data_IF_763771373862
#
_entry.id   IF_763771373862
#
_cell.length_a   1.000
_cell.length_b   1.000
_cell.length_c   1.000
_cell.angle_alpha   90.00
_cell.angle_beta   90.00
_cell.angle_gamma   90.00
#
_symmetry.space_group_name_H-M   'P 1'
#
loop_
_entity.id
_entity.type
_entity.pdbx_description
1 polymer ?
#
# COMPACT_ATOMS: atom_id res chain seq x y z
N UNK A 1 15.55 17.43 19.87
CA UNK A 1 15.51 16.44 19.16
C UNK A 1 15.43 15.07 19.51
N UNK A 2 17.29 14.61 19.53
CA UNK A 2 18.29 13.69 20.17
C UNK A 2 17.82 13.65 21.77
N UNK A 3 17.76 14.15 22.48
CA UNK A 3 17.38 13.74 24.07
C UNK A 3 15.99 13.25 24.25
N UNK A 4 15.01 13.99 23.08
CA UNK A 4 13.70 13.31 23.38
C UNK A 4 13.42 11.96 22.82
N UNK A 5 14.12 11.75 21.81
CA UNK A 5 14.24 10.05 21.38
C UNK A 5 15.13 9.54 22.07
N UNK A 6 16.01 9.73 23.03
CA UNK A 6 16.55 8.50 24.00
C UNK A 6 15.63 8.52 24.81
N UNK A 7 14.46 10.06 25.64
CA UNK A 7 14.10 10.13 26.50
C UNK A 7 12.81 9.20 26.13
N UNK A 8 12.39 9.24 25.02
CA UNK A 8 10.94 8.52 24.55
C UNK A 8 10.95 6.65 24.68
N UNK A 9 12.46 6.43 24.00
CA UNK A 9 12.85 4.93 24.19
C UNK A 9 13.09 4.45 25.66
N UNK A 10 13.63 5.23 26.41
CA UNK A 10 13.81 4.49 27.87
C UNK A 10 12.34 4.36 28.58
N UNK A 11 11.10 4.85 27.89
CA UNK A 11 9.56 4.42 28.61
C UNK A 11 9.49 2.82 28.53
N UNK A 12 10.30 2.08 27.44
CA UNK A 12 10.14 0.97 26.87
C UNK A 12 11.15 -0.24 27.48
N UNK A 13 12.05 0.40 28.63
CA UNK A 13 13.00 -0.63 29.20
C UNK A 13 12.69 -1.87 29.30
N UNK A 14 13.85 -2.89 29.08
CA UNK A 14 15.27 -2.45 29.03
C UNK A 14 15.18 -2.41 26.97
N UNK A 15 16.19 -1.81 27.15
CA UNK A 15 16.51 -1.81 25.74
C UNK A 15 17.19 -3.07 25.05
N UNK A 16 16.36 -3.50 23.77
CA UNK A 16 16.91 -4.61 22.52
C UNK A 16 19.18 -4.66 22.78
N UNK A 17 19.15 -5.81 23.13
CA UNK A 17 20.55 -6.01 23.01
C UNK A 17 21.02 -6.17 21.51
N UNK A 18 22.74 -5.94 21.67
CA UNK A 18 23.32 -5.84 20.46
C UNK A 18 23.16 -6.77 19.89
N UNK A 19 23.12 -7.35 18.74
CA UNK A 19 23.10 -8.28 17.46
C UNK A 19 24.68 -9.05 17.49
N UNK A 20 25.83 -8.00 18.15
CA UNK A 20 26.94 -8.78 17.57
C UNK A 20 27.59 -7.97 19.32
N UNK A 21 28.89 -8.85 19.82
CA UNK A 21 29.10 -8.56 20.93
C UNK A 21 30.47 -9.16 21.14
N UNK A 22 31.48 -8.47 21.97
CA UNK A 22 32.67 -9.51 22.34
C UNK A 22 32.68 -10.06 23.48
N UNK A 23 32.71 -11.62 23.47
CA UNK A 23 32.44 -12.34 24.55
C UNK A 23 32.95 -12.01 26.03
N UNK A 24 34.38 -11.10 25.98
CA UNK A 24 34.94 -10.92 27.15
C UNK A 24 34.71 -9.12 27.48
N UNK A 25 33.78 -8.75 26.98
CA UNK A 25 33.26 -7.41 27.24
C UNK A 25 31.88 -7.80 26.73
N UNK A 26 30.90 -7.91 27.23
CA UNK A 26 29.45 -8.31 27.22
C UNK A 26 28.80 -6.82 26.96
N UNK A 27 28.14 -6.67 26.23
CA UNK A 27 27.05 -5.43 27.01
C UNK A 27 26.49 -4.91 27.72
N UNK A 28 26.50 -3.81 28.35
CA UNK A 28 25.80 -3.39 29.66
C UNK A 28 24.86 -2.53 29.27
N UNK A 29 23.56 -3.10 29.42
CA UNK A 29 21.97 -2.59 29.01
C UNK A 29 22.32 -1.21 29.93
N UNK A 30 21.75 0.32 29.29
CA UNK A 30 22.26 1.26 29.99
C UNK A 30 20.63 1.57 31.37
N UNK A 31 20.81 1.81 32.25
CA UNK A 31 19.77 1.60 33.90
C UNK A 31 19.55 3.59 33.78
N UNK A 32 20.29 4.35 33.24
CA UNK A 32 19.78 5.28 33.49
C UNK A 32 20.15 6.29 32.41
N UNK A 33 18.74 7.24 32.03
CA UNK A 33 18.20 7.85 30.77
C UNK A 33 19.67 9.29 31.13
N UNK A 34 19.96 9.18 32.13
CA UNK A 34 20.63 10.63 32.34
C UNK A 34 22.14 10.32 31.67
N UNK A 35 22.43 9.33 32.01
CA UNK A 35 24.48 8.88 31.28
C UNK A 35 24.20 8.68 30.16
N UNK A 36 22.81 7.93 29.59
CA UNK A 36 23.11 7.91 27.82
C UNK A 36 22.82 8.99 27.28
N UNK A 37 22.04 10.02 27.84
CA UNK A 37 21.56 11.23 26.96
C UNK A 37 22.84 12.11 27.25
N UNK A 38 23.61 12.14 28.24
CA UNK A 38 24.99 12.77 28.43
C UNK A 38 26.15 12.65 27.51
N UNK A 39 26.38 10.58 27.35
CA UNK A 39 27.09 10.64 26.13
C UNK A 39 26.75 10.69 24.51
N UNK A 40 25.27 10.73 24.87
CA UNK A 40 24.68 11.22 23.05
C UNK A 40 25.29 12.33 22.96
N UNK A 41 24.94 13.53 23.84
CA UNK A 41 24.91 14.59 23.28
C UNK A 41 26.32 14.69 23.48
N UNK A 42 27.37 14.48 24.03
CA UNK A 42 29.04 14.54 24.33
C UNK A 42 29.36 14.32 23.15
N UNK A 43 29.35 13.23 22.80
CA UNK A 43 29.73 12.76 21.41
C UNK A 43 29.43 13.89 19.96
N UNK A 44 28.22 13.99 19.84
CA UNK A 44 27.11 15.12 18.90
C UNK A 44 28.00 16.29 19.03
N UNK A 45 28.46 16.90 20.51
CA UNK A 45 28.74 18.05 20.24
C UNK A 45 30.75 18.38 20.06
N UNK A 46 31.22 17.79 19.94
CA UNK A 46 32.31 17.52 19.92
C UNK A 46 32.61 17.13 18.40
N UNK A 47 31.92 16.28 17.94
CA UNK A 47 31.50 16.01 16.55
C UNK A 47 31.26 16.98 15.54
N UNK A 48 31.98 18.33 15.45
CA UNK A 48 31.36 19.35 14.84
C UNK A 48 31.56 19.30 12.78
N UNK A 49 33.11 18.65 12.95
CA UNK A 49 33.19 18.34 11.19
C UNK A 49 31.97 17.25 10.56
N UNK A 50 31.66 16.53 11.53
CA UNK A 50 30.29 15.49 10.98
C UNK A 50 29.22 15.74 11.13
N UNK A 51 28.97 16.94 12.06
CA UNK A 51 27.40 17.46 11.98
C UNK A 51 27.32 18.18 10.59
N UNK A 52 28.43 19.14 10.11
CA UNK A 52 28.80 19.82 8.98
C UNK A 52 28.77 18.63 7.24
N UNK A 53 29.19 17.68 7.59
CA UNK A 53 29.19 16.56 6.53
C UNK A 53 27.74 16.49 6.28
N UNK A 54 27.50 15.96 7.78
CA UNK A 54 25.76 15.16 7.26
C UNK A 54 25.25 16.74 6.49
N UNK A 55 25.25 17.59 7.21
CA UNK A 55 24.55 18.52 6.55
C UNK A 55 24.87 18.97 5.38
N UNK A 56 25.76 19.14 4.58
CA UNK A 56 26.00 18.87 2.77
C UNK A 56 25.39 17.98 2.37
N UNK A 57 25.94 16.43 3.12
CA UNK A 57 24.88 15.39 2.37
C UNK A 57 23.46 15.70 2.02
N UNK A 58 22.86 16.92 2.98
CA UNK A 58 20.96 16.95 2.82
C UNK A 58 21.26 18.25 2.20
N UNK A 59 21.91 18.79 2.00
CA UNK A 59 21.90 20.22 1.14
C UNK A 59 22.07 19.68 -0.33
N UNK A 60 23.11 18.56 -0.37
CA UNK A 60 23.11 18.07 -1.57
C UNK A 60 21.79 17.26 -2.17
N UNK A 61 21.31 16.46 -1.37
CA UNK A 61 19.98 15.73 -1.90
C UNK A 61 19.07 16.01 -1.59
N UNK A 62 18.39 17.29 -1.24
CA UNK A 62 17.04 17.51 -1.06
C UNK A 62 16.82 19.06 -1.20
N UNK A 63 17.80 19.94 -1.65
CA UNK A 63 18.20 21.31 -1.62
C UNK A 63 17.44 21.28 -3.25
N UNK A 64 16.33 21.89 -3.03
CA UNK A 64 15.02 22.17 -4.01
C UNK A 64 16.15 22.90 -5.76
N UNK A 65 15.89 22.85 -6.43
CA UNK A 65 16.56 23.38 -7.57
C UNK A 65 17.12 24.65 -7.95
N UNK A 66 15.48 25.08 -7.87
CA UNK A 66 15.56 26.96 -7.48
C UNK A 66 16.41 27.39 -6.56
N UNK A 67 16.61 26.73 -5.86
CA UNK A 67 17.31 27.84 -4.85
C UNK A 67 18.68 27.57 -5.84
N UNK A 68 19.58 26.73 -5.97
CA UNK A 68 20.52 25.58 -6.68
C UNK A 68 20.67 26.59 -8.22
N UNK A 69 19.51 26.94 -8.90
CA UNK A 69 19.65 28.39 -9.68
C UNK A 69 19.36 29.88 -9.27
N UNK A 70 19.18 30.34 -8.35
CA UNK A 70 18.85 31.09 -7.82
C UNK A 70 20.11 32.57 -7.78
N UNK A 71 20.04 33.60 -8.37
CA UNK A 71 21.44 34.85 -8.60
C UNK A 71 22.43 34.71 -7.23
N UNK A 72 21.09 34.42 -5.74
CA UNK A 72 22.28 34.40 -4.91
C UNK A 72 21.65 33.26 -3.90
N UNK A 73 22.17 31.96 -4.05
CA UNK A 73 22.28 30.68 -4.01
C UNK A 73 22.37 30.82 -2.13
N UNK A 74 22.93 31.25 -1.57
CA UNK A 74 23.58 30.99 -0.60
C UNK A 74 22.71 31.67 0.64
N UNK A 75 22.05 32.81 0.30
CA UNK A 75 21.04 33.26 1.03
C UNK A 75 19.59 32.91 1.13
N UNK A 76 19.46 32.01 -0.07
CA UNK A 76 18.45 31.40 -0.15
C UNK A 76 18.29 30.29 0.23
N UNK A 77 19.20 29.87 0.51
CA UNK A 77 19.63 28.52 1.43
C UNK A 77 19.55 28.51 2.52
N UNK A 78 20.27 29.77 3.22
CA UNK A 78 19.97 29.77 4.51
C UNK A 78 18.45 29.95 5.14
N UNK A 79 17.92 30.93 4.07
CA UNK A 79 16.34 30.45 4.21
C UNK A 79 15.55 29.53 4.40
N UNK A 80 16.04 28.53 3.36
CA UNK A 80 15.44 27.41 3.56
C UNK A 80 15.90 25.89 4.43
N UNK A 81 16.75 26.65 5.30
CA UNK A 81 17.46 25.80 6.07
C UNK A 81 17.19 26.04 7.15
N UNK A 82 16.62 27.44 7.33
CA UNK A 82 16.06 27.91 8.48
C UNK A 82 14.54 27.75 9.07
N UNK A 83 13.63 27.52 7.43
CA UNK A 83 12.40 27.24 7.22
C UNK A 83 12.29 25.77 7.77
N UNK A 84 12.88 24.89 7.50
CA UNK A 84 12.85 23.31 7.44
C UNK A 84 13.69 22.63 8.80
N UNK A 85 14.43 23.50 9.85
CA UNK A 85 15.24 23.34 10.54
C UNK A 85 14.39 21.84 11.07
N UNK A 86 13.50 21.37 11.23
CA UNK A 86 12.63 20.48 11.73
C UNK A 86 12.89 19.07 11.26
N UNK A 87 12.68 18.76 9.69
CA UNK A 87 12.83 17.99 8.59
C UNK A 87 14.07 17.48 8.69
N UNK A 88 15.25 19.06 8.80
CA UNK A 88 16.87 18.32 8.54
C UNK A 88 17.13 17.84 9.85
N UNK A 89 16.91 18.14 11.06
CA UNK A 89 16.96 17.70 11.90
C UNK A 89 17.21 15.86 12.18
N UNK A 90 16.14 15.61 11.89
CA UNK A 90 15.36 14.54 11.95
C UNK A 90 16.00 13.53 10.42
N UNK A 91 16.54 14.14 9.71
CA UNK A 91 17.80 13.51 8.54
C UNK A 91 19.11 13.37 9.23
N UNK A 92 19.13 14.50 9.68
CA UNK A 92 20.95 14.57 10.24
C UNK A 92 20.78 13.59 11.34
N UNK A 93 19.67 13.42 12.41
CA UNK A 93 19.81 12.00 13.42
C UNK A 93 19.38 11.03 12.61
N UNK A 94 19.00 10.86 11.94
CA UNK A 94 18.90 9.44 10.78
C UNK A 94 20.56 9.06 10.37
N UNK A 95 21.51 10.13 9.83
CA UNK A 95 22.44 9.94 9.38
C UNK A 95 23.62 9.69 10.51
N UNK A 96 23.24 10.49 11.54
CA UNK A 96 23.84 10.17 12.94
C UNK A 96 23.81 8.60 13.35
N UNK A 97 22.15 8.10 13.89
CA UNK A 97 22.11 6.86 13.95
C UNK A 97 22.58 6.10 13.18
N UNK A 98 22.77 6.04 11.71
CA UNK A 98 23.81 5.38 10.63
C UNK A 98 24.85 5.22 10.83
N UNK A 99 25.83 6.23 11.27
CA UNK A 99 26.98 6.49 11.83
C UNK A 99 27.31 5.07 13.10
N UNK A 100 26.65 5.47 13.80
CA UNK A 100 26.55 4.64 15.20
C UNK A 100 26.31 3.37 15.15
N UNK A 101 25.26 2.75 14.03
CA UNK A 101 25.38 1.43 13.44
C UNK A 101 26.19 1.05 12.53
N UNK A 102 26.95 1.87 12.15
CA UNK A 102 28.03 1.52 11.26
C UNK A 102 29.24 1.01 12.56
N UNK A 103 29.75 1.27 13.63
CA UNK A 103 30.08 1.28 14.45
C UNK A 103 30.04 -0.35 15.27
N UNK A 104 28.27 -0.22 15.64
CA UNK A 104 27.89 -1.30 16.52
C UNK A 104 27.61 -2.58 16.13
N UNK A 105 27.46 -2.39 14.60
CA UNK A 105 27.43 -3.82 13.66
C UNK A 105 28.37 -4.09 13.24
N UNK A 106 29.81 -3.90 13.53
CA UNK A 106 31.23 -4.04 12.72
C UNK A 106 31.27 -5.77 13.57
N UNK A 107 31.68 -6.86 12.79
CA UNK A 107 31.90 -7.93 12.80
C UNK A 107 32.81 -8.08 13.81
N UNK A 108 34.44 -7.33 13.22
CA UNK A 108 35.31 -7.78 14.03
C UNK A 108 35.22 -6.62 15.45
N UNK A 109 35.09 -5.33 15.57
CA UNK A 109 34.88 -4.82 16.75
C UNK A 109 33.52 -4.09 17.07
N UNK A 110 32.57 -4.65 17.58
CA UNK A 110 31.59 -4.43 17.69
C UNK A 110 31.39 -3.30 18.42
N UNK A 111 30.78 -2.45 18.30
CA UNK A 111 30.94 -1.23 19.83
C UNK A 111 29.59 -0.94 20.55
N UNK A 112 28.85 -1.55 21.67
CA UNK A 112 27.89 -1.76 22.15
C UNK A 112 27.51 -0.50 22.65
N UNK A 113 28.80 0.58 22.94
CA UNK A 113 27.92 1.62 23.40
C UNK A 113 27.20 2.40 22.47
N UNK A 114 27.96 2.40 21.23
CA UNK A 114 27.54 2.68 20.04
C UNK A 114 25.77 1.99 19.39
N UNK A 115 26.07 1.01 19.82
CA UNK A 115 24.65 -0.24 19.83
C UNK A 115 23.27 0.62 20.76
N UNK A 116 23.88 1.41 21.84
CA UNK A 116 22.45 1.44 23.11
C UNK A 116 22.14 3.05 22.58
N UNK A 117 22.94 4.24 21.94
CA UNK A 117 23.13 5.07 20.92
C UNK A 117 22.23 5.22 20.17
N UNK A 118 22.44 4.47 19.28
CA UNK A 118 21.84 3.96 18.03
C UNK A 118 19.94 3.86 18.29
N UNK A 119 20.21 2.41 19.12
CA UNK A 119 18.74 1.85 19.00
C UNK A 119 18.06 2.57 19.85
N UNK A 120 18.11 3.59 21.17
CA UNK A 120 17.16 4.35 21.56
C UNK A 120 17.00 5.29 20.30
N UNK A 121 17.92 5.87 20.14
CA UNK A 121 17.22 7.09 18.89
C UNK A 121 16.55 6.60 17.86
N UNK A 122 16.81 5.50 17.46
CA UNK A 122 15.89 4.99 16.43
C UNK A 122 14.48 4.82 16.88
N UNK A 123 14.67 3.93 18.23
CA UNK A 123 13.34 3.98 18.69
C UNK A 123 12.57 4.96 18.69
N UNK A 124 13.38 5.89 19.75
CA UNK A 124 12.51 7.41 19.80
C UNK A 124 11.91 7.90 18.18
N UNK A 125 12.88 7.96 17.82
CA UNK A 125 12.57 8.65 16.24
C UNK A 125 11.06 6.90 15.61
N UNK A 126 11.15 6.43 15.34
CA UNK A 126 10.05 5.38 15.47
C UNK A 126 8.91 5.45 15.59
N UNK A 127 9.12 5.97 17.27
CA UNK A 127 7.68 5.86 18.10
C UNK A 127 6.92 7.69 17.42
N UNK A 128 7.90 8.70 17.18
CA UNK A 128 7.48 9.84 16.35
C UNK A 128 6.83 9.60 15.13
N UNK A 129 6.87 8.60 14.48
CA UNK A 129 6.60 8.61 13.58
C UNK A 129 6.07 9.53 12.23
N UNK A 130 7.19 10.52 12.00
CA UNK A 130 7.48 11.04 10.69
C UNK A 130 7.47 10.19 9.42
N UNK A 131 6.91 11.12 8.23
CA UNK A 131 7.17 10.79 7.22
C UNK A 131 8.17 10.03 6.30
N UNK A 132 9.51 10.87 6.99
CA UNK A 132 11.02 10.81 6.96
C UNK A 132 11.91 9.35 7.65
N UNK A 133 11.34 9.36 8.86
CA UNK A 133 11.58 7.71 9.32
C UNK A 133 10.85 6.90 8.60
N UNK A 134 9.71 6.73 8.34
CA UNK A 134 9.14 5.70 7.59
C UNK A 134 9.73 5.02 6.49
N UNK A 135 10.45 6.03 5.84
CA UNK A 135 10.83 6.04 4.29
C UNK A 135 12.24 5.84 4.69
N UNK A 136 13.76 6.88 5.52
CA UNK A 136 15.05 6.44 5.39
C UNK A 136 14.99 5.84 6.29
N UNK A 137 14.09 5.35 7.64
CA UNK A 137 14.74 4.74 8.76
C UNK A 137 14.83 3.27 8.64
N UNK A 138 13.79 2.77 7.80
CA UNK A 138 13.83 1.70 8.12
C UNK A 138 14.98 0.63 6.86
N UNK A 139 16.13 1.33 6.37
CA UNK A 139 17.11 0.34 6.23
C UNK A 139 18.08 0.94 7.45
N UNK A 140 17.74 1.15 8.24
CA UNK A 140 18.66 0.97 9.18
C UNK A 140 17.99 -0.06 10.22
N UNK A 141 16.69 -0.32 10.12
CA UNK A 141 16.12 -1.41 10.81
C UNK A 141 16.43 -2.87 10.32
N UNK A 142 16.47 -2.38 8.84
CA UNK A 142 16.82 -4.15 7.95
C UNK A 142 18.73 -4.54 7.86
N UNK A 143 19.39 -3.14 8.65
CA UNK A 143 20.66 -3.61 9.16
C UNK A 143 20.95 -4.17 10.30
N UNK A 144 19.60 -3.79 11.55
CA UNK A 144 19.89 -4.75 12.68
C UNK A 144 19.31 -6.35 12.22
N UNK A 145 17.91 -6.49 11.28
CA UNK A 145 17.62 -7.93 11.43
C UNK A 145 18.97 -8.96 10.65
N UNK A 146 19.42 -8.24 10.33
CA UNK A 146 21.01 -9.00 9.68
C UNK A 146 22.23 -8.90 10.20
N UNK A 147 22.14 -8.12 11.22
CA UNK A 147 23.31 -7.81 12.10
C UNK A 147 24.55 -6.56 11.61
N UNK A 148 24.28 -6.30 9.93
CA UNK A 148 25.54 -5.82 9.41
C UNK A 148 25.38 -4.19 9.34
N UNK A 149 26.61 -3.75 9.01
CA UNK A 149 27.01 -2.19 8.93
C UNK A 149 25.82 -1.56 8.19
N UNK A 150 25.00 -0.41 7.99
CA UNK A 150 24.39 0.07 6.93
C UNK A 150 25.13 0.50 6.06
N UNK A 151 24.66 -0.12 4.85
CA UNK A 151 24.59 0.74 3.42
C UNK A 151 23.72 0.06 2.32
N UNK A 152 23.73 0.71 0.91
CA UNK A 152 23.38 0.24 -0.23
C UNK A 152 23.07 -0.82 -0.49
N UNK A 153 22.01 -1.93 0.00
CA UNK A 153 21.33 -3.31 0.01
C UNK A 153 20.33 -3.12 -0.81
N UNK A 154 20.78 -4.10 -1.88
CA UNK A 154 19.80 -3.79 -3.27
C UNK A 154 18.84 -5.25 -2.77
N UNK A 155 17.68 -5.51 -2.10
CA UNK A 155 16.44 -5.88 -1.89
C UNK A 155 16.08 -5.84 -3.12
N UNK A 156 16.48 -6.72 -4.31
CA UNK A 156 15.28 -7.52 -5.51
C UNK A 156 14.35 -8.10 -4.77
N UNK A 157 12.95 -7.04 -4.38
CA UNK A 157 11.49 -8.23 -4.26
C UNK A 157 11.39 -8.25 -6.03
N UNK A 158 10.62 -9.80 -6.15
CA UNK A 158 10.21 -9.84 -7.14
C UNK A 158 8.88 -10.96 -6.80
N UNK A 159 7.81 -9.98 -6.87
CA UNK A 159 6.84 -10.78 -6.52
C UNK A 159 5.62 -10.51 -7.60
N UNK A 160 4.30 -11.35 -7.22
CA UNK A 160 3.33 -11.86 -8.14
C UNK A 160 2.50 -10.03 -8.33
N UNK A 161 2.17 -9.33 -7.23
CA UNK A 161 1.93 -8.35 -6.54
C UNK A 161 2.79 -7.13 -7.19
N UNK A 162 4.55 -7.27 -8.00
CA UNK A 162 5.18 -6.02 -8.34
C UNK A 162 5.15 -6.11 -9.67
N UNK A 163 5.22 -5.23 -10.34
CA UNK A 163 5.29 -4.60 -11.92
C UNK A 163 6.60 -5.19 -12.57
N UNK A 164 7.64 -5.15 -11.75
CA UNK A 164 9.23 -5.90 -12.06
C UNK A 164 9.17 -7.58 -11.80
N UNK A 165 8.17 -8.18 -11.63
CA UNK A 165 7.72 -9.77 -11.75
C UNK A 165 7.98 -9.96 -12.96
N UNK A 166 8.99 -11.05 -13.52
CA UNK A 166 8.89 -11.60 -14.75
C UNK A 166 8.56 -13.17 -15.12
N UNK A 167 7.76 -13.73 -13.41
CA UNK A 167 7.42 -15.13 -13.67
C UNK A 167 8.23 -16.22 -13.65
N UNK A 168 9.69 -15.84 -13.70
CA UNK A 168 10.64 -16.62 -13.39
C UNK A 168 10.62 -16.60 -12.14
N UNK A 169 10.60 -17.87 -11.78
CA UNK A 169 11.33 -17.75 -9.75
C UNK A 169 13.20 -18.19 -10.16
N UNK A 170 13.51 -16.71 -10.26
CA UNK A 170 15.03 -16.57 -9.84
C UNK A 170 15.05 -16.72 -8.33
N UNK A 171 15.36 -18.15 -8.12
CA UNK A 171 15.71 -18.23 -6.88
C UNK A 171 17.19 -17.20 -6.36
N UNK A 172 16.18 -16.18 -6.06
CA UNK A 172 16.71 -15.28 -4.81
C UNK A 172 17.45 -15.95 -3.33
N UNK A 173 18.40 -16.32 -3.74
CA UNK A 173 18.81 -16.74 -1.91
C UNK A 173 18.21 -15.57 -1.41
N UNK A 174 17.50 -15.55 -0.60
CA UNK A 174 16.79 -15.07 0.40
C UNK A 174 17.75 -15.17 1.81
N UNK A 175 18.26 -13.46 1.53
CA UNK A 175 19.49 -14.02 2.69
C UNK A 175 19.14 -13.98 4.01
N UNK A 176 20.15 -14.85 4.40
CA UNK A 176 19.47 -15.12 6.19
C UNK A 176 19.43 -13.93 7.33
N UNK A 177 18.28 -13.92 7.92
CA UNK A 177 18.75 -12.69 8.99
C UNK A 177 19.66 -13.71 10.24
N UNK A 178 20.23 -12.63 11.10
CA UNK A 178 21.35 -13.31 12.45
C UNK A 178 20.37 -13.31 13.09
N UNK A 179 20.27 -14.56 14.25
CA UNK A 179 19.02 -14.65 15.67
C UNK A 179 19.43 -13.54 16.14
N UNK A 180 20.71 -13.41 16.90
CA UNK A 180 20.69 -12.41 17.41
C UNK A 180 19.92 -11.02 17.20
N UNK A 181 20.07 -10.33 15.28
CA UNK A 181 19.51 -9.49 15.15
C UNK A 181 17.84 -9.74 15.28
N UNK A 182 17.54 -10.71 14.86
CA UNK A 182 15.97 -11.08 15.01
C UNK A 182 15.00 -11.03 16.07
N UNK A 183 16.23 -11.46 17.35
CA UNK A 183 15.70 -10.87 18.60
C UNK A 183 15.74 -9.34 19.19
N UNK A 184 16.64 -8.93 18.62
CA UNK A 184 16.76 -6.87 18.43
C UNK A 184 15.79 -6.47 17.63
N UNK A 185 15.28 -6.66 16.55
CA UNK A 185 14.54 -6.27 15.54
C UNK A 185 12.95 -6.38 16.63
N UNK A 186 12.57 -8.00 16.52
CA UNK A 186 11.28 -8.30 17.49
C UNK A 186 11.24 -7.35 18.56
N UNK A 187 12.24 -6.91 19.59
CA UNK A 187 12.29 -6.25 20.45
C UNK A 187 11.72 -4.87 20.11
N UNK A 188 11.92 -4.15 19.41
CA UNK A 188 11.92 -3.05 18.57
C UNK A 188 10.57 -2.87 18.37
N UNK A 189 9.92 -4.04 17.30
CA UNK A 189 8.55 -3.44 16.76
C UNK A 189 7.73 -4.22 18.50
N UNK A 190 7.88 -5.00 19.09
CA UNK A 190 6.96 -5.23 20.31
C UNK A 190 7.15 -3.67 20.90
N UNK A 191 7.84 -2.92 21.12
CA UNK A 191 7.86 -1.76 21.55
C UNK A 191 7.13 -0.56 20.85
N UNK A 192 6.90 -0.78 19.69
CA UNK A 192 6.66 -0.03 18.46
C UNK A 192 5.04 -0.23 18.06
N UNK A 193 4.89 -1.80 18.53
CA UNK A 193 3.18 -2.25 18.73
C UNK A 193 2.57 -1.97 20.00
N UNK A 194 3.17 -1.96 20.88
CA UNK A 194 3.03 -1.37 22.26
C UNK A 194 2.37 0.49 22.30
N UNK A 195 3.37 0.92 21.89
CA UNK A 195 2.73 2.67 21.51
C UNK A 195 1.99 2.97 20.47
N UNK A 196 2.13 2.08 19.36
CA UNK A 196 0.95 2.15 18.19
C UNK A 196 -0.24 1.92 18.53
N UNK A 197 -1.12 0.93 19.77
CA UNK A 197 -2.43 1.35 20.28
C UNK A 197 -3.08 2.90 20.48
N UNK A 198 -1.95 3.89 21.13
CA UNK A 198 -2.81 5.00 21.51
C UNK A 198 -1.49 5.97 20.47
N UNK A 199 -0.61 5.76 19.68
CA UNK A 199 -0.41 6.71 18.65
C UNK A 199 0.05 6.11 17.22
N UNK A 200 0.10 7.03 16.57
CA UNK A 200 0.45 6.72 15.24
C UNK A 200 2.23 6.67 14.95
N UNK A 201 2.80 5.71 14.47
CA UNK A 201 4.18 5.06 15.42
C UNK A 201 4.26 5.06 13.59
N UNK A 202 5.46 4.03 12.68
CA UNK A 202 6.29 3.95 11.52
C UNK A 202 5.97 2.69 11.20
N UNK A 203 4.91 1.94 12.61
CA UNK A 203 4.92 0.50 12.26
C UNK A 203 4.38 -0.23 10.99
N UNK A 204 2.74 0.17 10.96
CA UNK A 204 2.48 -0.01 10.20
C UNK A 204 2.98 -0.33 8.46
N UNK A 205 3.59 1.02 8.23
CA UNK A 205 4.80 1.19 6.78
C UNK A 205 5.66 -0.06 7.32
N UNK A 206 6.14 -0.26 8.09
CA UNK A 206 7.76 -1.18 8.22
C UNK A 206 6.83 -2.48 8.06
N UNK A 207 5.80 -2.72 8.73
CA UNK A 207 5.13 -4.59 8.73
C UNK A 207 4.88 -4.68 6.85
N UNK A 208 4.22 -3.44 6.22
CA UNK A 208 3.66 -3.47 4.95
C UNK A 208 4.98 -4.33 4.22
N UNK A 209 6.36 -3.08 4.50
CA UNK A 209 7.72 -3.54 3.63
C UNK A 209 8.51 -5.15 3.98
N UNK A 210 8.30 -5.48 5.32
CA UNK A 210 8.45 -6.67 5.88
C UNK A 210 7.74 -7.64 5.41
N UNK A 211 6.73 -7.43 5.16
CA UNK A 211 5.70 -9.04 4.67
C UNK A 211 6.20 -9.32 2.98
N UNK A 212 7.26 -8.46 2.58
CA UNK A 212 7.06 -9.03 1.23
C UNK A 212 7.97 -10.81 1.28
N UNK A 213 9.34 -10.13 2.19
CA UNK A 213 10.21 -11.27 2.18
C UNK A 213 9.66 -12.69 2.98
N UNK A 214 9.65 -13.66 2.50
CA UNK A 214 8.93 -15.20 3.23
C UNK A 214 9.56 -14.92 4.22
N UNK A 215 10.98 -14.68 4.57
CA UNK A 215 11.99 -15.58 5.55
C UNK A 215 11.78 -14.45 6.75
N UNK A 216 11.99 -13.14 6.47
CA UNK A 216 11.67 -11.92 7.65
C UNK A 216 10.38 -12.21 7.89
N UNK A 217 9.06 -12.13 7.53
CA UNK A 217 7.78 -12.48 7.58
C UNK A 217 7.50 -13.66 8.61
N UNK A 218 8.36 -14.90 8.26
CA UNK A 218 8.25 -15.59 9.32
C UNK A 218 9.04 -14.95 10.64
N UNK A 219 10.30 -15.05 10.14
CA UNK A 219 10.69 -14.78 11.56
C UNK A 219 10.76 -13.56 12.80
N UNK A 220 10.10 -12.71 11.82
CA UNK A 220 9.58 -11.64 12.98
C UNK A 220 8.24 -11.57 13.07
N UNK A 221 7.26 -12.72 12.42
CA UNK A 221 5.89 -13.09 13.00
C UNK A 221 5.31 -11.82 12.59
N UNK A 222 5.54 -11.52 11.69
CA UNK A 222 4.71 -10.29 10.96
C UNK A 222 3.01 -10.66 10.92
N UNK A 223 2.24 -12.11 9.86
CA UNK A 223 1.42 -11.67 10.39
C UNK A 223 0.28 -11.80 11.85
N UNK A 224 0.63 -12.24 12.98
CA UNK A 224 0.43 -12.02 14.06
C UNK A 224 0.15 -10.71 14.34
N UNK A 225 1.47 -9.63 14.12
CA UNK A 225 1.95 -8.30 14.63
C UNK A 225 0.75 -7.49 13.93
N UNK A 226 0.42 -7.73 12.41
CA UNK A 226 -0.79 -7.06 11.30
C UNK A 226 -2.48 -7.62 12.21
N UNK A 227 -2.49 -8.78 12.76
CA UNK A 227 -3.84 -9.72 13.00
C UNK A 227 -4.43 -8.73 14.69
N UNK A 228 -3.11 -8.69 15.43
CA UNK A 228 -3.00 -7.61 16.73
C UNK A 228 -3.42 -5.98 16.60
N UNK A 229 -2.85 -5.55 15.36
CA UNK A 229 -3.15 -3.69 14.71
C UNK A 229 -4.75 -3.85 14.10
N UNK A 230 -5.04 -4.38 12.73
CA UNK A 230 -5.81 -4.66 11.70
C UNK A 230 -7.66 -4.34 12.08
N UNK A 231 -8.01 -4.79 13.37
CA UNK A 231 -8.94 -4.48 13.85
C UNK A 231 -9.06 -3.17 14.54
N UNK A 232 -8.02 -2.61 15.09
CA UNK A 232 -8.11 -1.36 16.06
C UNK A 232 -7.45 -0.40 15.06
N UNK A 233 -7.03 -0.61 13.70
CA UNK A 233 -6.31 0.60 13.06
C UNK A 233 -7.15 1.62 12.59
N UNK A 234 -6.29 2.69 12.40
CA UNK A 234 -6.97 3.80 12.00
C UNK A 234 -7.37 4.26 10.25
N UNK A 235 -7.93 4.79 9.55
CA UNK A 235 -7.36 5.13 8.55
C UNK A 235 -6.08 5.80 7.86
N UNK A 236 -4.84 6.19 8.37
CA UNK A 236 -4.02 6.15 7.69
C UNK A 236 -3.10 4.71 8.07
N UNK A 237 -3.77 4.39 9.09
CA UNK A 237 -2.71 3.01 8.98
C UNK A 237 -3.46 1.44 8.34
N UNK A 238 -4.23 1.66 7.81
CA UNK A 238 -4.67 0.48 7.54
C UNK A 238 -4.64 0.14 5.94
N UNK A 239 -4.37 1.01 5.01
CA UNK A 239 -3.88 0.33 3.84
C UNK A 239 -2.57 -0.20 3.90
N UNK A 240 -1.33 0.31 4.52
CA UNK A 240 -0.48 -0.72 4.69
C UNK A 240 -0.35 -1.81 5.80
N UNK A 241 -1.28 -1.65 6.59
CA UNK A 241 -1.55 -3.12 7.44
C UNK A 241 -2.48 -4.40 6.10
N UNK A 242 -3.57 -3.83 5.47
CA UNK A 242 -4.22 -4.17 4.15
C UNK A 242 -3.20 -5.23 3.41
N UNK A 243 -2.02 -4.38 3.07
CA UNK A 243 -1.07 -4.23 1.98
C UNK A 243 0.22 -5.27 2.52
N UNK A 244 0.63 -5.45 3.92
CA UNK A 244 1.05 -6.33 4.83
C UNK A 244 0.23 -7.62 4.58
N UNK A 245 -1.35 -7.98 4.82
CA UNK A 245 -1.90 -8.85 4.72
C UNK A 245 -1.82 -9.80 3.63
N UNK A 246 -1.58 -8.56 2.06
CA UNK A 246 -1.84 -9.44 0.97
C UNK A 246 -1.21 -10.26 0.55
N UNK A 247 0.44 -9.29 1.19
CA UNK A 247 1.80 -10.19 0.89
C UNK A 247 2.15 -11.19 1.29
N UNK A 248 1.37 -11.58 2.52
CA UNK A 248 1.54 -12.79 3.61
C UNK A 248 0.60 -13.96 2.71
N UNK A 249 -0.38 -13.31 1.85
CA UNK A 249 -0.82 -14.97 1.28
C UNK A 249 -0.67 -15.98 0.98
N UNK A 250 0.38 -15.54 0.15
CA UNK A 250 1.61 -16.79 -0.56
C UNK A 250 2.19 -17.78 0.33
N UNK A 251 2.54 -16.85 1.88
CA UNK A 251 3.33 -17.82 2.66
C UNK A 251 2.58 -18.17 3.82
N UNK A 252 1.56 -17.60 4.30
CA UNK A 252 1.02 -17.96 5.14
C UNK A 252 -0.82 -17.52 5.05
N UNK A 253 -1.30 -18.70 3.58
CA UNK A 253 -2.86 -18.61 3.66
C UNK A 253 -3.94 -18.17 4.54
N UNK A 254 -3.84 -19.41 5.54
CA UNK A 254 -4.64 -19.23 6.21
C UNK A 254 -4.87 -18.25 7.01
N UNK A 255 -3.82 -17.27 7.87
CA UNK A 255 -4.10 -16.32 8.86
C UNK A 255 -4.01 -15.12 7.71
N UNK A 256 -3.96 -15.01 6.86
CA UNK A 256 -4.09 -13.94 6.02
C UNK A 256 -5.68 -14.01 5.61
N UNK A 257 -6.07 -15.24 5.32
CA UNK A 257 -7.34 -15.40 4.93
C UNK A 257 -8.65 -14.78 6.15
N UNK A 258 -7.88 -15.31 7.32
CA UNK A 258 -8.87 -14.97 8.21
C UNK A 258 -9.06 -12.83 8.54
N UNK A 259 -7.46 -12.67 8.43
CA UNK A 259 -7.73 -11.29 8.76
C UNK A 259 -8.49 -10.67 7.78
N UNK A 260 -8.45 -11.30 6.15
CA UNK A 260 -8.96 -10.41 5.35
C UNK A 260 -10.09 -10.70 5.34
N UNK A 261 -10.73 -11.99 6.17
CA UNK A 261 -12.34 -11.73 5.87
C UNK A 261 -12.70 -11.00 7.02
N UNK A 262 -11.99 -10.74 8.41
CA UNK A 262 -12.38 -9.89 9.77
C UNK A 262 -12.38 -8.31 9.10
N UNK A 263 -11.44 -8.02 8.42
CA UNK A 263 -11.18 -6.82 7.63
C UNK A 263 -12.95 -6.46 6.79
N UNK A 264 -12.66 -7.41 6.07
CA UNK A 264 -14.25 -7.55 5.47
C UNK A 264 -16.20 -7.35 6.08
N UNK A 265 -15.59 -7.70 7.72
CA UNK A 265 -16.40 -7.40 8.39
C UNK A 265 -16.62 -6.58 9.74
N UNK A 266 -15.56 -5.84 9.57
CA UNK A 266 -15.24 -4.54 10.26
C UNK A 266 -16.36 -3.80 10.39
N UNK A 267 -16.92 -3.19 11.47
CA UNK A 267 -17.91 -1.90 11.72
C UNK A 267 -16.85 -0.90 10.70
N UNK A 268 -15.48 -0.69 10.68
CA UNK A 268 -14.76 0.59 10.16
C UNK A 268 -14.86 0.73 8.52
N UNK A 269 -16.21 1.34 7.81
CA UNK A 269 -15.91 1.63 7.17
C UNK A 269 -14.56 1.92 6.39
N UNK A 270 -14.07 2.75 6.63
CA UNK A 270 -12.47 2.80 5.80
C UNK A 270 -11.63 1.55 5.18
N UNK A 271 -11.72 0.62 6.05
CA UNK A 271 -11.16 -0.65 6.25
C UNK A 271 -11.69 -1.26 4.99
N UNK A 272 -13.49 -1.50 5.06
CA UNK A 272 -13.96 -2.60 3.77
C UNK A 272 -13.90 -1.29 2.58
N UNK A 273 -13.65 -0.35 1.87
CA UNK A 273 -13.44 0.41 1.15
C UNK A 273 -11.70 0.00 0.99
N UNK A 274 -10.81 -0.03 1.87
CA UNK A 274 -9.26 -0.05 1.69
C UNK A 274 -9.68 -1.96 1.00
N UNK A 275 -9.97 -2.34 1.54
CA UNK A 275 -9.91 -4.37 1.00
C UNK A 275 -10.98 -3.88 -0.18
N UNK A 276 -11.68 -3.27 -0.66
CA UNK A 276 -12.58 -3.75 -2.08
C UNK A 276 -11.81 -2.90 -2.89
N UNK A 277 -11.45 -1.81 -3.16
CA UNK A 277 -9.69 -1.53 -3.87
C UNK A 277 -8.55 -2.10 -3.91
N UNK A 278 -8.35 -2.82 -3.28
CA UNK A 278 -7.05 -4.34 -3.26
C UNK A 278 -7.75 -5.64 -3.75
N UNK A 279 -8.60 -5.77 -4.36
CA UNK A 279 -9.10 -7.13 -4.57
C UNK A 279 -8.77 -7.19 -6.12
N UNK A 280 -7.91 -6.63 -6.90
CA UNK A 280 -7.26 -7.04 -7.68
C UNK A 280 -5.96 -7.86 -7.36
N UNK A 281 -5.36 -7.43 -6.24
CA UNK A 281 -4.39 -7.76 -5.78
C UNK A 281 -4.70 -9.50 -5.10
N UNK A 282 -5.50 -9.14 -4.31
CA UNK A 282 -6.16 -10.71 -3.55
C UNK A 282 -6.25 -11.64 -4.89
N UNK A 283 -6.59 -11.57 -6.38
CA UNK A 283 -7.01 -12.77 -7.33
C UNK A 283 -5.74 -13.02 -7.82
N UNK A 284 -4.65 -12.26 -7.39
CA UNK A 284 -3.52 -12.52 -7.96
C UNK A 284 -2.80 -13.38 -7.50
N UNK A 285 -3.23 -13.74 -6.12
CA UNK A 285 -2.93 -15.05 -4.80
C UNK A 285 -3.77 -15.79 -4.89
N UNK A 286 -4.75 -15.49 -4.56
CA UNK A 286 -6.30 -16.25 -4.85
C UNK A 286 -7.71 -15.67 -5.57
N UNK A 287 -7.87 -16.43 -6.06
CA UNK A 287 -9.37 -15.83 -6.79
C UNK A 287 -10.07 -16.74 -6.40
N UNK A 288 -10.78 -18.07 -5.82
CA UNK A 288 -11.97 -18.20 -5.24
C UNK A 288 -12.17 -17.57 -4.10
N UNK A 289 -10.95 -17.00 -3.24
CA UNK A 289 -11.42 -16.40 -2.20
C UNK A 289 -11.38 -14.85 -2.16
N UNK A 290 -10.87 -14.21 -3.08
CA UNK A 290 -10.96 -13.18 -3.91
C UNK A 290 -11.94 -12.72 -4.03
N UNK A 291 -13.18 -13.79 -5.06
CA UNK A 291 -14.68 -14.03 -5.19
C UNK A 291 -15.47 -14.18 -4.18
N UNK A 292 -15.12 -14.67 -2.94
CA UNK A 292 -15.88 -14.77 -1.82
C UNK A 292 -15.98 -13.54 -1.33
N UNK A 293 -14.35 -12.76 -1.42
CA UNK A 293 -15.17 -11.28 -0.79
C UNK A 293 -15.62 -10.08 -1.23
N UNK A 294 -15.54 -10.65 -2.63
CA UNK A 294 -16.34 -9.48 -3.93
C UNK A 294 -17.82 -9.79 -3.24
N UNK A 295 -18.30 -10.97 -2.89
CA UNK A 295 -19.89 -11.43 -2.71
C UNK A 295 -20.49 -10.58 -1.60
N UNK A 296 -19.59 -10.78 -0.91
CA UNK A 296 -19.75 -9.63 0.29
C UNK A 296 -20.06 -8.35 0.25
N UNK A 297 -18.43 -8.13 -0.15
CA UNK A 297 -18.40 -6.58 -0.06
C UNK A 297 -19.48 -5.47 -1.54
N UNK A 298 -19.87 -6.23 -2.46
CA UNK A 298 -20.82 -6.16 -3.18
C UNK A 298 -22.15 -5.77 -2.68
N UNK A 299 -22.49 -6.32 -1.52
CA UNK A 299 -23.81 -6.03 -0.80
C UNK A 299 -23.42 -5.40 0.57
N UNK A 300 -22.39 -4.53 0.46
CA UNK A 300 -22.28 -3.88 2.11
C UNK A 300 -23.57 -2.59 2.16
N UNK A 301 -23.41 -2.47 3.09
CA UNK A 301 -24.13 -1.12 3.55
C UNK A 301 -23.58 -0.03 3.01
N UNK A 302 -22.29 0.45 3.18
CA UNK A 302 -21.29 1.54 2.42
C UNK A 302 -21.90 1.47 0.79
N UNK A 303 -22.14 2.35 0.35
CA UNK A 303 -21.85 2.49 -1.00
C UNK A 303 -20.63 2.48 -1.32
N UNK A 304 -19.54 3.45 -1.21
CA UNK A 304 -18.63 3.49 -1.77
C UNK A 304 -17.86 2.19 -2.01
N UNK A 305 -17.49 1.36 -0.74
CA UNK A 305 -17.41 0.01 -0.43
C UNK A 305 -17.85 -0.95 -1.72
N UNK A 306 -19.29 -0.86 -1.87
CA UNK A 306 -19.79 -1.56 -3.19
C UNK A 306 -19.48 -0.45 -4.60
N UNK A 307 -19.09 0.78 -4.74
CA UNK A 307 -18.85 0.93 -5.90
C UNK A 307 -16.96 0.69 -6.10
N UNK A 308 -16.69 0.76 -5.26
CA UNK A 308 -14.97 -0.07 -5.24
C UNK A 308 -14.82 -1.25 -5.60
N UNK A 309 -15.54 -2.01 -4.68
CA UNK A 309 -15.79 -3.35 -5.22
C UNK A 309 -16.24 -3.68 -6.79
N UNK A 310 -17.16 -3.05 -7.50
CA UNK A 310 -17.72 -3.09 -9.00
C UNK A 310 -16.73 -2.90 -9.85
N UNK A 311 -15.26 -2.34 -9.69
CA UNK A 311 -14.11 -2.21 -9.90
C UNK A 311 -13.73 -3.52 -10.58
N UNK A 312 -13.45 -4.09 -9.64
CA UNK A 312 -12.50 -5.27 -9.89
C UNK A 312 -13.73 -5.76 -10.94
N UNK A 313 -14.77 -5.58 -10.97
CA UNK A 313 -15.24 -6.90 -11.94
C UNK A 313 -15.01 -6.54 -13.72
N UNK A 314 -14.10 -5.37 -13.83
CA UNK A 314 -13.61 -5.31 -14.75
C UNK A 314 -12.34 -6.37 -15.13
N UNK A 315 -11.67 -7.04 -14.00
CA UNK A 315 -11.04 -8.06 -13.82
C UNK A 315 -11.54 -9.40 -14.56
N UNK A 316 -13.03 -9.61 -13.23
CA UNK A 316 -13.82 -10.58 -13.45
C UNK A 316 -14.17 -10.61 -15.59
N UNK A 317 -14.32 -9.68 -16.11
CA UNK A 317 -14.68 -9.63 -17.59
C UNK A 317 -13.72 -9.97 -18.55
N UNK A 318 -12.58 -10.06 -17.95
CA UNK A 318 -10.96 -10.56 -18.86
C UNK A 318 -11.00 -11.97 -18.61
N UNK A 319 -11.33 -12.51 -17.07
CA UNK A 319 -10.27 -13.89 -16.88
C UNK A 319 -11.62 -15.05 -16.45
N UNK A 320 -12.97 -14.52 -16.08
CA UNK A 320 -13.99 -15.13 -15.96
C UNK A 320 -15.55 -14.78 -15.88
N UNK A 321 -15.56 -14.99 -17.17
CA UNK A 321 -16.89 -14.23 -17.81
C UNK A 321 -18.29 -14.39 -17.17
N UNK A 322 -18.13 -16.17 -16.87
CA UNK A 322 -19.38 -16.46 -15.83
C UNK A 322 -19.86 -15.66 -14.84
N UNK A 323 -18.65 -15.47 -13.92
CA UNK A 323 -19.17 -14.91 -12.81
C UNK A 323 -19.05 -13.29 -13.09
N UNK A 324 -18.19 -12.92 -14.11
CA UNK A 324 -18.44 -11.36 -14.66
C UNK A 324 -20.11 -11.29 -14.78
N UNK A 325 -20.74 -12.29 -15.53
CA UNK A 325 -22.21 -12.35 -15.93
C UNK A 325 -22.78 -11.94 -14.73
N UNK A 326 -22.81 -12.78 -13.71
CA UNK A 326 -23.72 -13.42 -12.78
C UNK A 326 -23.77 -12.19 -11.84
N UNK A 327 -22.75 -11.34 -11.87
CA UNK A 327 -22.66 -10.63 -11.04
C UNK A 327 -22.83 -8.93 -11.49
N UNK A 328 -22.75 -9.12 -12.92
CA UNK A 328 -23.77 -7.97 -13.56
C UNK A 328 -24.82 -8.20 -13.19
N UNK A 329 -25.84 -9.06 -13.36
CA UNK A 329 -27.15 -9.29 -13.20
C UNK A 329 -27.48 -9.29 -11.90
N UNK A 330 -26.85 -9.22 -10.98
CA UNK A 330 -26.88 -8.79 -9.34
C UNK A 330 -26.84 -7.13 -9.36
N UNK A 331 -26.06 -6.55 -9.79
CA UNK A 331 -26.01 -5.44 -9.56
C UNK A 331 -26.92 -4.48 -10.57
N UNK A 332 -27.49 -4.69 -11.35
CA UNK A 332 -28.75 -4.57 -12.42
C UNK A 332 -29.78 -4.26 -11.37
N UNK A 333 -30.00 -5.46 -10.71
CA UNK A 333 -30.99 -5.15 -9.62
C UNK A 333 -30.84 -4.25 -8.53
N UNK A 334 -29.93 -3.78 -7.96
CA UNK A 334 -29.56 -2.64 -7.19
C UNK A 334 -29.79 -1.51 -8.12
N UNK A 335 -30.70 -0.52 -7.20
CA UNK A 335 -30.75 1.08 -8.01
C UNK A 335 -29.90 1.72 -7.38
N UNK A 336 -28.52 1.22 -7.52
CA UNK A 336 -27.07 1.96 -7.25
C UNK A 336 -26.67 2.33 -8.52
N UNK A 337 -26.86 3.69 -9.20
CA UNK A 337 -26.44 3.94 -10.31
C UNK A 337 -25.01 4.25 -10.77
N UNK A 338 -24.60 4.51 -9.48
CA UNK A 338 -22.70 4.53 -9.38
C UNK A 338 -22.39 2.88 -9.60
N UNK A 339 -22.77 2.10 -9.02
CA UNK A 339 -22.25 0.69 -9.11
C UNK A 339 -22.51 0.26 -10.65
N UNK A 340 -23.53 0.81 -11.86
CA UNK A 340 -24.16 0.39 -13.05
C UNK A 340 -22.91 1.31 -13.72
N UNK A 341 -23.03 2.75 -13.48
CA UNK A 341 -21.70 3.29 -14.43
C UNK A 341 -20.54 2.31 -14.25
N UNK A 342 -19.91 2.08 -12.62
CA UNK A 342 -18.87 1.66 -12.47
C UNK A 342 -18.31 0.44 -13.52
N UNK A 343 -19.43 -0.57 -13.36
CA UNK A 343 -19.39 -1.48 -14.47
C UNK A 343 -19.25 -1.22 -16.13
N UNK A 344 -20.23 -0.46 -16.17
CA UNK A 344 -20.08 -0.15 -17.89
C UNK A 344 -18.44 0.47 -17.95
N UNK A 345 -17.97 1.20 -17.07
CA UNK A 345 -16.40 1.52 -17.39
C UNK A 345 -15.35 1.01 -17.15
N UNK A 346 -15.96 0.02 -16.58
CA UNK A 346 -14.49 -0.83 -15.91
C UNK A 346 -14.43 -2.60 -16.76
N UNK A 347 -15.69 -2.71 -17.42
CA UNK A 347 -15.64 -4.48 -17.65
C UNK A 347 -16.48 -4.81 -18.98
N UNK A 348 -17.67 -3.73 -19.25
CA UNK A 348 -19.01 -4.53 -20.66
C UNK A 348 -17.80 -3.38 -21.21
N UNK A 349 -17.14 -2.96 -21.54
CA UNK A 349 -16.41 -2.77 -22.96
C UNK A 349 -15.60 -4.15 -23.57
N UNK A 350 -14.90 -4.83 -22.22
CA UNK A 350 -13.97 -6.21 -23.00
C UNK A 350 -14.78 -7.09 -23.31
N UNK A 351 -16.06 -7.30 -22.21
CA UNK A 351 -17.53 -8.32 -22.69
C UNK A 351 -17.98 -8.38 -23.73
N UNK A 352 -17.86 -7.09 -24.10
CA UNK A 352 -18.74 -6.67 -25.27
C UNK A 352 -17.11 -6.89 -26.76
N UNK A 353 -16.18 -6.94 -26.11
CA UNK A 353 -15.20 -6.97 -27.58
C UNK A 353 -15.21 -8.87 -27.07
N UNK A 354 -14.95 -9.69 -26.36
CA UNK A 354 -15.55 -11.27 -26.84
C UNK A 354 -16.81 -11.81 -26.93
N UNK A 355 -17.94 -10.93 -26.58
CA UNK A 355 -19.28 -11.56 -27.07
C UNK A 355 -20.13 -10.08 -27.46
N UNK A 356 -19.83 -9.67 -29.14
CA UNK A 356 -20.41 -9.07 -29.51
C UNK A 356 -22.31 -8.98 -29.97
N UNK A 357 -22.64 -10.15 -29.99
CA UNK A 357 -23.98 -10.36 -29.78
C UNK A 357 -24.97 -10.28 -28.44
N UNK A 358 -24.46 -9.66 -27.33
CA UNK A 358 -24.48 -9.87 -25.99
C UNK A 358 -25.71 -11.40 -25.73
N UNK A 359 -25.10 -12.06 -25.37
CA UNK A 359 -25.89 -13.79 -25.62
C UNK A 359 -26.44 -13.37 -24.29
N UNK A 360 -26.26 -13.04 -23.62
CA UNK A 360 -26.56 -12.67 -21.76
C UNK A 360 -27.44 -11.19 -21.39
N UNK A 361 -28.14 -10.63 -22.55
CA UNK A 361 -28.60 -9.69 -22.32
C UNK A 361 -28.14 -8.41 -21.37
N UNK A 362 -27.45 -8.57 -20.83
CA UNK A 362 -26.60 -7.10 -19.94
C UNK A 362 -26.31 -5.81 -20.28
N UNK A 363 -26.61 -5.53 -21.94
CA UNK A 363 -26.45 -3.97 -22.34
C UNK A 363 -27.97 -4.22 -22.01
N UNK A 364 -29.00 -4.84 -23.12
CA UNK A 364 -30.66 -4.54 -22.88
C UNK A 364 -30.43 -3.64 -21.35
N UNK A 365 -30.35 -4.50 -20.33
CA UNK A 365 -30.94 -4.52 -19.14
C UNK A 365 -30.22 -3.19 -17.68
N UNK A 366 -28.25 -3.66 -18.49
CA UNK A 366 -27.97 -2.15 -17.81
C UNK A 366 -29.00 -0.47 -18.96
N UNK A 367 -29.44 -0.98 -19.92
CA UNK A 367 -29.47 0.60 -20.38
C UNK A 367 -30.75 1.30 -20.17
N UNK A 368 -31.74 -0.27 -19.50
CA UNK A 368 -33.09 0.61 -19.06
C UNK A 368 -32.65 1.34 -17.40
N UNK A 369 -31.89 0.81 -16.67
CA UNK A 369 -31.32 1.30 -15.36
C UNK A 369 -30.48 2.32 -15.10
N UNK A 370 -29.42 2.25 -16.06
CA UNK A 370 -28.46 3.76 -15.71
C UNK A 370 -28.61 4.96 -16.27
N UNK A 371 -27.93 5.58 -15.67
CA UNK A 371 -28.00 7.39 -15.97
C UNK A 371 -27.51 7.44 -17.06
N UNK A 372 -27.82 8.97 -17.61
CA UNK A 372 -27.83 9.60 -18.70
C UNK A 372 -26.13 9.14 -19.24
N UNK A 373 -25.25 9.56 -18.11
CA UNK A 373 -23.75 9.76 -18.77
C UNK A 373 -23.60 8.23 -18.99
N UNK A 374 -23.89 7.36 -18.31
CA UNK A 374 -23.84 5.97 -18.39
C UNK A 374 -24.23 5.41 -20.19
N UNK A 375 -25.62 5.96 -19.84
CA UNK A 375 -26.27 5.78 -21.65
C UNK A 375 -25.54 6.47 -23.12
N UNK A 376 -24.74 7.30 -22.44
CA UNK A 376 -23.70 8.17 -23.46
C UNK A 376 -22.56 7.14 -23.53
N UNK A 377 -21.85 6.41 -22.47
CA UNK A 377 -21.00 5.33 -22.69
C UNK A 377 -21.37 4.40 -23.51
N UNK A 378 -22.60 3.54 -23.18
CA UNK A 378 -23.22 2.58 -23.68
C UNK A 378 -23.50 2.77 -25.09
N UNK A 379 -24.05 3.98 -25.82
CA UNK A 379 -24.58 4.55 -27.09
C UNK A 379 -23.10 4.50 -27.97
N UNK A 380 -21.82 4.51 -27.37
CA UNK A 380 -20.52 4.81 -27.83
C UNK A 380 -20.17 3.18 -28.57
N UNK A 381 -20.24 2.48 -27.33
CA UNK A 381 -20.18 0.98 -27.57
C UNK A 381 -20.85 0.11 -28.36
N UNK A 382 -22.08 0.82 -28.54
CA UNK A 382 -23.07 0.08 -29.36
C UNK A 382 -23.18 0.55 -31.19
N UNK A 383 -22.27 2.07 -31.41
CA UNK A 383 -22.07 2.42 -32.52
C UNK A 383 -21.08 1.83 -32.73
N UNK A 384 -19.72 1.34 -32.06
CA UNK A 384 -19.16 0.43 -32.65
C UNK A 384 -19.09 -1.08 -32.94
N UNK A 385 -20.47 -1.64 -32.31
CA UNK A 385 -20.93 -3.00 -32.64
C UNK A 385 -21.60 -2.73 -34.03
N UNK A 386 -22.43 -1.85 -33.93
CA UNK A 386 -23.35 -1.70 -35.17
C UNK A 386 -22.36 -1.20 -36.72
N UNK A 387 -21.16 -0.80 -36.39
CA UNK A 387 -20.09 -0.93 -37.49
C UNK A 387 -19.40 -2.00 -37.73
N UNK A 388 -19.22 -2.98 -36.98
CA UNK A 388 -18.80 -4.27 -37.03
C UNK A 388 -19.42 -5.17 -37.40
N UNK A 389 -20.52 -5.79 -36.64
CA UNK A 389 -21.48 -6.55 -36.26
C UNK A 389 -22.95 -5.92 -36.39
N UNK A 390 -23.97 -5.38 -37.61
CA UNK A 390 -25.03 -4.91 -37.42
C UNK A 390 -26.17 -5.67 -37.12
N UNK A 391 -26.39 -6.76 -37.12
CA UNK A 391 -27.41 -7.95 -36.94
C UNK A 391 -27.59 -7.99 -35.03
N UNK A 392 -26.22 -8.01 -34.73
CA UNK A 392 -26.43 -8.02 -33.33
C UNK A 392 -26.86 -6.59 -32.87
N UNK A 393 -25.99 -5.71 -33.08
CA UNK A 393 -26.70 -4.23 -32.94
C UNK A 393 -28.58 -4.24 -32.70
N UNK A 394 -28.70 -4.82 -34.34
CA UNK A 394 -30.16 -4.72 -34.36
C UNK A 394 -30.95 -5.58 -33.45
N UNK A 395 -30.53 -6.81 -32.81
CA UNK A 395 -31.12 -7.53 -31.64
C UNK A 395 -30.95 -7.25 -30.33
N UNK A 396 -29.56 -6.35 -30.06
CA UNK A 396 -29.76 -5.82 -29.38
C UNK A 396 -30.28 -4.51 -28.94
N UNK A 397 -30.85 -3.29 -30.29
CA UNK A 397 -31.97 -2.81 -30.14
C UNK A 397 -33.52 -2.98 -29.81
N UNK A 398 -33.66 -4.05 -30.01
CA UNK A 398 -34.99 -4.61 -30.72
C UNK A 398 -34.89 -5.02 -29.01
N UNK A 399 -34.60 -6.05 -28.19
CA UNK A 399 -34.55 -6.08 -27.02
C UNK A 399 -34.71 -4.53 -25.76
N UNK A 400 -33.69 -4.00 -26.73
CA UNK A 400 -34.50 -2.25 -25.56
C UNK A 400 -36.07 -2.05 -25.78
N UNK A 401 -36.15 -1.79 -27.64
CA UNK A 401 -37.47 -1.44 -27.40
C UNK A 401 -38.47 -2.80 -26.48
N UNK A 402 -38.64 -3.81 -26.33
CA UNK A 402 -38.88 -4.93 -25.82
C UNK A 402 -39.24 -4.48 -24.79
N UNK A 403 -37.97 -4.11 -23.42
CA UNK A 403 -38.15 -3.85 -22.14
C UNK A 403 -38.64 -2.17 -21.78
N UNK A 404 -38.45 -1.58 -22.76
CA UNK A 404 -39.07 -0.23 -22.64
C UNK A 404 -38.86 0.78 -23.65
N UNK A 405 -40.11 1.34 -23.92
CA UNK A 405 -40.03 2.30 -24.90
C UNK A 405 -39.54 3.41 -24.69
N UNK A 406 -39.18 3.79 -24.20
CA UNK A 406 -39.02 5.31 -23.64
C UNK A 406 -37.33 5.27 -23.66
N UNK A 407 -37.31 4.24 -23.01
CA UNK A 407 -36.00 3.87 -22.98
C UNK A 407 -35.16 3.53 -24.44
N UNK A 408 -36.03 2.98 -25.26
CA UNK A 408 -35.67 3.10 -26.76
C UNK A 408 -35.92 4.27 -27.68
N UNK A 409 -36.79 5.16 -26.94
CA UNK A 409 -36.92 6.44 -28.22
C UNK A 409 -35.29 7.17 -27.43
N UNK A 410 -35.11 7.14 -26.70
CA UNK A 410 -34.01 7.60 -25.88
C UNK A 410 -32.52 7.24 -26.48
N UNK A 411 -32.72 5.91 -26.83
CA UNK A 411 -31.63 5.14 -27.57
C UNK A 411 -31.58 5.71 -29.01
N UNK A 412 -32.68 5.63 -29.59
CA UNK A 412 -32.48 6.20 -31.42
C UNK A 412 -32.06 7.57 -31.41
N UNK A 413 -32.30 8.57 -30.01
CA UNK A 413 -32.41 9.74 -30.12
C UNK A 413 -30.42 9.74 -30.10
N UNK A 414 -29.97 9.12 -28.94
CA UNK A 414 -28.49 9.13 -28.46
C UNK A 414 -28.17 8.51 -30.31
N UNK A 415 -28.45 7.43 -30.70
CA UNK A 415 -27.46 7.17 -31.85
C UNK A 415 -27.68 8.24 -32.82
N UNK A 416 -29.06 8.50 -33.26
CA UNK A 416 -29.43 9.65 -34.41
C UNK A 416 -28.25 10.95 -34.45
N UNK A 417 -27.81 11.03 -33.11
CA UNK A 417 -26.47 12.15 -32.96
C UNK A 417 -25.59 11.79 -32.97
N UNK A 418 -25.10 10.66 -32.97
CA UNK A 418 -23.63 10.09 -33.09
C UNK A 418 -23.25 8.88 -34.61
N UNK A 419 -24.38 8.71 -35.76
CA UNK A 419 -24.68 7.94 -36.53
C UNK A 419 -26.30 8.31 -37.13
N UNK A 420 -26.11 8.68 -38.27
CA UNK A 420 -27.33 8.67 -39.06
C UNK A 420 -27.63 7.31 -39.56
N UNK A 421 -27.09 6.96 -40.19
CA UNK A 421 -27.12 5.67 -40.75
C UNK A 421 -27.38 4.30 -40.22
N UNK A 422 -26.75 4.19 -39.08
CA UNK A 422 -27.35 3.20 -38.26
C UNK A 422 -28.75 3.24 -36.95
N UNK A 423 -28.93 4.83 -36.84
CA UNK A 423 -30.11 5.44 -36.88
C UNK A 423 -31.57 5.09 -37.23
N UNK A 424 -30.92 5.20 -38.83
CA UNK A 424 -32.22 4.80 -39.74
C UNK A 424 -32.25 3.09 -39.52
N UNK A 425 -31.75 2.51 -39.54
CA UNK A 425 -31.52 1.20 -39.25
C UNK A 425 -32.37 0.71 -38.18
N UNK A 426 -32.26 1.00 -37.01
CA UNK A 426 -33.08 1.04 -35.79
C UNK A 426 -34.78 1.94 -35.89
N UNK A 427 -34.46 2.78 -36.32
CA UNK A 427 -35.99 3.65 -36.77
C UNK A 427 -36.97 2.44 -37.37
N UNK A 428 -36.53 1.85 -37.84
CA UNK A 428 -37.57 0.65 -38.67
C UNK A 428 -37.74 -0.67 -37.55
N UNK A 429 -37.46 -0.70 -36.76
CA UNK A 429 -37.74 -1.58 -35.57
C UNK A 429 -39.64 -1.20 -35.38
N UNK A 430 -39.55 -0.54 -35.23
CA UNK A 430 -41.57 -0.19 -35.20
C UNK A 430 -42.10 -0.78 -35.85
#
# INVERSE_FOLDING_TARGET
MLRECIALSFEYLPLPNPPLEIPDFPAQSPNDLTTLTQQALGISSIDTAGFLYRLDIIIENHEPSFIKRHIDPDTEREKWLSKNIAEISERILILQIKDWLYSALDEESPDTDRWYLSVSSLIGLSLKGSQIIESEGFNLFDSIIFARKPGIYSRKSSGRHQITWNGESEFSNEEISHPSGVLAANSILDILQLHQTNHNTVLPYWLERLSISKHISFVLNIPSRVQNLIIDCNQNNCENLLMATIHSLSNNPDVSKEILYQACNSEKEYLRRNLASNLSRIDSEDRDFCVSLLEKLIRDEDPDTRVLSTTYLGNLARLERSVFIQFTKEISKKQDSRMIQRLIESGLRHYLSLDSNDSDDLVPMLWAQCNSESRSQLSGMLVEIGKKNQPSFIKISTKISELDRDSYIDLVNRISLRNSELANIIKNIQ
#
